data_IF_704497158944
#
_entry.id   IF_704497158944
#
_cell.length_a   1.000
_cell.length_b   1.000
_cell.length_c   1.000
_cell.angle_alpha   90.00
_cell.angle_beta   90.00
_cell.angle_gamma   90.00
#
_symmetry.space_group_name_H-M   'P 1'
#
loop_
_entity.id
_entity.type
_entity.pdbx_description
1 polymer ?
#
# COMPACT_ATOMS: atom_id res chain seq x y z
N UNK A 1 34.00 -17.89 14.84
CA UNK A 1 32.47 -18.06 14.75
C UNK A 1 31.90 -16.97 15.62
N UNK A 2 32.69 -17.06 17.02
CA UNK A 2 32.53 -15.44 17.86
C UNK A 2 32.67 -14.83 17.16
N UNK A 3 34.49 -14.45 17.01
CA UNK A 3 34.79 -13.50 16.46
C UNK A 3 34.23 -12.52 15.45
N UNK A 4 33.54 -13.42 14.53
CA UNK A 4 32.71 -12.81 13.29
C UNK A 4 31.47 -12.34 13.67
N UNK A 5 31.29 -12.10 14.94
CA UNK A 5 30.12 -11.50 16.16
C UNK A 5 29.95 -10.15 16.60
N UNK A 6 31.20 -10.04 16.94
CA UNK A 6 32.04 -8.63 17.86
C UNK A 6 32.44 -7.82 17.03
N UNK A 7 32.50 -8.01 15.62
CA UNK A 7 33.28 -6.72 14.94
C UNK A 7 32.35 -5.74 14.62
N UNK A 8 32.20 -4.42 15.56
CA UNK A 8 32.05 -3.15 15.57
C UNK A 8 32.66 -3.12 13.82
N UNK A 9 32.10 -2.99 12.49
CA UNK A 9 32.56 -1.86 11.40
C UNK A 9 33.26 -0.95 11.89
N UNK A 10 34.15 -0.82 11.83
CA UNK A 10 35.17 0.40 11.20
C UNK A 10 34.58 1.14 10.59
N UNK A 11 33.57 1.44 9.42
CA UNK A 11 33.38 1.91 8.29
C UNK A 11 31.16 2.57 9.31
N UNK A 12 31.19 3.84 9.51
CA UNK A 12 30.20 4.12 9.86
C UNK A 12 29.26 4.24 8.59
N UNK A 13 28.97 3.69 7.53
CA UNK A 13 28.18 3.40 6.34
C UNK A 13 27.38 2.35 6.35
N UNK A 14 28.41 1.53 7.47
CA UNK A 14 27.59 0.02 7.16
C UNK A 14 27.07 -0.66 8.45
N UNK A 15 26.16 -1.15 8.16
CA UNK A 15 24.90 -1.62 9.75
C UNK A 15 25.30 -2.84 9.59
N UNK A 16 25.83 -3.24 11.05
CA UNK A 16 26.15 -4.39 11.34
C UNK A 16 25.46 -5.61 11.38
N UNK A 17 25.51 -6.75 10.97
CA UNK A 17 24.53 -7.80 10.90
C UNK A 17 23.60 -7.51 12.23
N UNK A 18 24.12 -7.94 13.76
CA UNK A 18 23.84 -7.06 14.99
C UNK A 18 22.50 -6.41 14.96
N UNK A 19 22.87 -5.52 13.90
CA UNK A 19 21.84 -4.49 13.67
C UNK A 19 20.67 -4.52 13.14
N UNK A 20 20.58 -5.82 11.97
CA UNK A 20 19.53 -5.99 11.10
C UNK A 20 18.74 -7.31 12.08
N UNK A 21 19.86 -7.76 12.74
CA UNK A 21 19.38 -9.01 13.33
C UNK A 21 18.40 -8.49 15.05
N UNK A 22 18.60 -7.43 15.22
CA UNK A 22 18.56 -6.32 16.31
C UNK A 22 16.70 -5.91 16.16
N UNK A 23 16.47 -5.58 14.40
CA UNK A 23 15.59 -4.75 14.11
C UNK A 23 14.60 -6.19 13.76
N UNK A 24 14.97 -6.79 13.03
CA UNK A 24 14.22 -8.47 12.97
C UNK A 24 13.79 -9.53 14.28
N UNK A 25 14.76 -9.20 15.32
CA UNK A 25 13.84 -9.54 16.34
C UNK A 25 13.59 -8.95 17.00
N UNK A 26 13.50 -8.00 16.95
CA UNK A 26 12.16 -6.54 17.57
C UNK A 26 11.07 -6.99 16.60
N UNK A 27 10.88 -7.49 15.65
CA UNK A 27 9.70 -7.76 14.49
C UNK A 27 9.04 -8.95 15.29
N UNK A 28 10.09 -9.83 16.01
CA UNK A 28 9.54 -11.39 16.21
C UNK A 28 8.98 -10.99 17.97
N UNK A 29 9.77 -10.41 18.48
CA UNK A 29 9.45 -10.16 20.20
C UNK A 29 8.16 -9.47 20.19
N UNK A 30 7.72 -8.62 19.11
CA UNK A 30 6.47 -8.04 19.43
C UNK A 30 4.97 -8.50 18.25
N UNK A 31 4.92 -9.69 18.34
CA UNK A 31 3.41 -10.32 18.13
C UNK A 31 3.27 -9.44 16.98
N UNK A 32 3.67 -10.09 15.61
CA UNK A 32 3.39 -9.43 14.57
C UNK A 32 2.51 -11.05 14.34
N UNK A 33 1.33 -10.20 14.51
CA UNK A 33 -0.20 -11.90 14.15
C UNK A 33 -0.56 -11.90 12.32
N UNK A 34 -0.33 -13.08 11.64
CA UNK A 34 -1.26 -13.89 10.42
C UNK A 34 -2.78 -12.20 10.89
N UNK A 35 -3.19 -11.88 9.57
CA UNK A 35 -4.42 -10.16 9.92
C UNK A 35 -3.62 -9.31 9.86
N UNK A 36 -2.17 -9.22 9.69
CA UNK A 36 -1.59 -8.03 9.19
C UNK A 36 -2.06 -6.99 8.90
N UNK A 37 -2.45 -5.56 9.53
CA UNK A 37 -3.26 -4.74 8.97
C UNK A 37 -1.79 -3.99 8.52
N UNK A 38 -1.81 -3.38 7.11
CA UNK A 38 -0.39 -2.86 6.18
C UNK A 38 -1.05 -0.89 7.37
N UNK A 39 -0.37 -0.53 8.32
CA UNK A 39 -1.21 0.38 8.56
C UNK A 39 0.50 2.15 8.40
N UNK A 40 -0.81 2.64 8.89
CA UNK A 40 0.24 4.08 8.29
C UNK A 40 0.26 4.64 9.44
N UNK A 41 1.35 5.46 10.23
CA UNK A 41 1.20 6.90 11.11
C UNK A 41 0.33 7.65 10.95
N UNK A 42 -0.36 8.55 11.97
CA UNK A 42 -0.93 9.69 11.81
C UNK A 42 0.26 11.01 10.87
N UNK A 43 -0.57 11.68 10.97
CA UNK A 43 -0.46 12.72 9.80
C UNK A 43 -0.12 12.41 8.15
N UNK A 44 -0.42 10.82 8.10
CA UNK A 44 -0.09 10.70 6.75
C UNK A 44 -0.77 10.88 5.56
N UNK A 45 -0.64 11.67 4.56
CA UNK A 45 -1.85 12.25 3.81
C UNK A 45 -2.23 11.17 2.69
N UNK A 46 -3.07 10.82 2.45
CA UNK A 46 -3.74 9.62 1.37
C UNK A 46 -4.41 10.75 -0.29
N UNK A 47 -4.33 10.07 -1.13
CA UNK A 47 -4.61 10.88 -2.41
C UNK A 47 -6.10 10.52 -2.82
N UNK A 48 -6.75 11.76 -2.69
CA UNK A 48 -8.41 11.34 -3.00
C UNK A 48 -8.33 11.19 -4.63
N UNK A 49 -9.78 10.44 -5.09
CA UNK A 49 -9.99 10.58 -6.20
C UNK A 49 -9.98 11.69 -6.91
N UNK A 50 -10.39 12.44 -6.41
CA UNK A 50 -10.83 13.83 -6.59
C UNK A 50 -9.42 14.94 -6.57
N UNK A 51 -8.03 14.43 -6.43
CA UNK A 51 -6.76 14.82 -6.78
C UNK A 51 -6.90 16.14 -5.29
N UNK A 52 -7.53 15.68 -4.39
CA UNK A 52 -7.24 16.33 -2.77
C UNK A 52 -5.98 15.59 -1.72
N UNK A 53 -5.18 16.05 -1.36
CA UNK A 53 -4.53 15.08 -0.15
C UNK A 53 -5.38 15.56 0.82
N UNK A 54 -5.66 14.58 1.65
CA UNK A 54 -6.36 14.46 3.21
C UNK A 54 -5.69 13.45 3.80
N UNK A 55 -5.80 13.96 4.98
CA UNK A 55 -4.76 13.11 6.25
C UNK A 55 -5.94 11.70 6.39
N UNK A 56 -4.98 10.40 6.32
CA UNK A 56 -5.15 9.19 6.91
C UNK A 56 -6.44 9.39 8.22
N UNK A 57 -6.13 10.53 9.27
CA UNK A 57 -7.21 10.36 10.42
C UNK A 57 -8.12 10.66 10.04
N UNK A 58 -8.52 11.62 9.04
CA UNK A 58 -10.04 12.01 9.35
C UNK A 58 -10.87 11.75 7.43
N UNK A 59 -9.93 10.51 7.22
CA UNK A 59 -10.94 9.29 6.19
C UNK A 59 -11.60 8.87 6.27
N UNK A 60 -13.31 8.90 5.88
CA UNK A 60 -14.20 8.49 6.18
C UNK A 60 -14.66 6.93 4.96
N UNK A 61 -15.32 5.98 5.93
CA UNK A 61 -15.60 4.53 4.91
C UNK A 61 -16.19 5.33 3.50
N UNK A 62 -16.17 4.82 2.58
CA UNK A 62 -17.01 5.51 1.45
C UNK A 62 -16.42 6.40 0.68
N UNK A 63 -15.39 6.58 0.96
CA UNK A 63 -14.27 7.68 0.63
C UNK A 63 -13.28 6.74 -0.67
N UNK A 64 -13.66 7.70 -1.83
CA UNK A 64 -12.64 7.38 -2.86
C UNK A 64 -11.15 8.04 -3.05
N UNK A 65 -10.04 7.01 -3.31
CA UNK A 65 -9.01 7.07 -2.90
C UNK A 65 -8.07 6.86 -4.88
N UNK A 66 -7.01 7.89 -5.10
CA UNK A 66 -6.32 7.07 -6.04
C UNK A 66 -5.59 5.94 -5.92
N UNK A 67 -5.55 5.02 -6.59
CA UNK A 67 -5.38 3.37 -6.06
C UNK A 67 -4.27 2.81 -7.64
N UNK A 68 -4.40 1.67 -7.93
CA UNK A 68 -3.43 0.82 -8.53
C UNK A 68 -3.16 -0.20 -8.43
N UNK A 69 -3.54 -1.24 -9.80
CA UNK A 69 -3.24 -2.12 -9.78
C UNK A 69 -2.57 -3.10 -8.73
N UNK A 70 -2.55 -4.08 -8.27
CA UNK A 70 -1.47 -5.10 -7.18
C UNK A 70 0.15 -5.30 -8.59
N UNK A 71 0.23 -4.87 -9.20
CA UNK A 71 1.40 -5.68 -9.95
C UNK A 71 2.27 -4.84 -9.89
N UNK A 72 3.46 -4.91 -9.33
CA UNK A 72 4.55 -4.41 -9.34
C UNK A 72 5.35 -4.27 -10.03
N UNK A 73 4.85 -4.75 -11.57
CA UNK A 73 6.04 -4.05 -12.43
C UNK A 73 5.07 -2.78 -12.88
N UNK A 74 5.60 -1.27 -12.71
CA UNK A 74 5.23 -0.25 -13.12
C UNK A 74 5.40 -0.12 -14.68
N UNK A 75 5.30 -0.78 -15.58
CA UNK A 75 5.52 -0.46 -16.73
C UNK A 75 4.07 -1.18 -17.30
N UNK A 76 3.93 -1.87 -16.50
CA UNK A 76 2.18 -3.25 -16.53
C UNK A 76 1.09 -2.45 -15.85
N UNK A 77 1.61 -2.02 -14.59
CA UNK A 77 0.39 -1.17 -13.51
C UNK A 77 -0.01 0.09 -13.81
N UNK A 78 -1.24 0.52 -14.09
CA UNK A 78 -2.32 1.40 -14.39
C UNK A 78 -2.92 1.85 -12.92
N UNK A 79 -3.06 2.93 -12.42
CA UNK A 79 -4.04 3.50 -11.60
C UNK A 79 -5.01 3.47 -12.18
N UNK A 80 -6.30 3.16 -10.57
CA UNK A 80 -7.62 2.99 -10.64
C UNK A 80 -8.23 3.24 -9.56
N UNK A 81 -9.42 3.47 -9.29
CA UNK A 81 -10.05 4.53 -8.20
C UNK A 81 -10.37 3.26 -7.54
N UNK A 82 -9.91 3.30 -6.11
CA UNK A 82 -10.31 2.23 -5.11
C UNK A 82 -11.92 3.28 -3.87
N UNK A 83 -12.37 2.18 -3.41
CA UNK A 83 -13.13 2.80 -1.90
C UNK A 83 -12.78 2.50 -0.49
N UNK A 84 -12.22 3.22 0.11
CA UNK A 84 -12.13 2.90 1.92
C UNK A 84 -13.18 2.06 1.90
N UNK A 85 -13.20 0.73 2.64
CA UNK A 85 -13.65 -0.07 3.29
C UNK A 85 -13.95 -0.66 4.30
N UNK A 86 -12.75 0.42 5.19
CA UNK A 86 -12.63 0.04 6.86
C UNK A 86 -11.15 0.76 6.81
N UNK A 87 -11.71 1.55 8.37
CA UNK A 87 -10.75 1.99 8.65
C UNK A 87 -10.67 1.78 10.64
N UNK A 88 -9.50 1.24 10.86
CA UNK A 88 -9.24 0.76 12.55
C UNK A 88 -8.11 1.37 13.09
N UNK A 89 -8.31 2.65 14.61
CA UNK A 89 -6.49 2.67 14.73
C UNK A 89 -6.69 1.43 15.84
N UNK A 90 -5.24 0.92 15.20
CA UNK A 90 -4.43 0.31 16.55
C UNK A 90 -3.08 0.54 16.69
N UNK A 91 -2.13 -0.01 18.14
CA UNK A 91 -0.52 0.19 18.64
C UNK A 91 -0.07 -0.70 17.97
N UNK A 92 1.34 -0.70 17.25
CA UNK A 92 1.76 -1.27 16.37
C UNK A 92 3.44 -0.67 16.67
N UNK A 93 4.38 -1.33 16.61
CA UNK A 93 5.72 -0.97 16.29
C UNK A 93 5.94 -0.67 15.10
N UNK A 94 6.69 0.71 14.88
CA UNK A 94 6.73 1.39 13.79
C UNK A 94 7.89 1.66 13.06
N UNK A 95 8.13 1.83 11.88
CA UNK A 95 9.24 2.53 10.94
C UNK A 95 9.42 3.89 10.48
N UNK A 96 10.66 4.79 11.19
CA UNK A 96 10.23 5.96 10.05
C UNK A 96 11.11 5.83 8.85
N UNK A 97 10.65 5.77 7.73
CA UNK A 97 11.53 5.48 6.64
C UNK A 97 11.67 7.25 6.20
N UNK A 98 12.95 7.48 6.07
CA UNK A 98 13.10 8.95 5.52
C UNK A 98 13.81 8.45 4.25
N UNK A 99 12.90 9.45 3.57
CA UNK A 99 13.62 9.48 2.13
C UNK A 99 14.09 10.83 1.63
N UNK A 100 14.40 10.93 0.21
CA UNK A 100 14.90 11.91 -0.74
C UNK A 100 13.36 12.80 -0.61
N UNK A 101 12.72 12.08 -0.96
CA UNK A 101 11.17 12.76 -1.38
C UNK A 101 10.13 13.07 -0.13
N UNK A 102 10.53 12.60 1.42
CA UNK A 102 10.06 13.10 2.38
C UNK A 102 10.24 12.01 3.24
N UNK A 103 9.17 11.92 4.50
CA UNK A 103 9.27 10.69 5.69
C UNK A 103 7.84 10.31 5.23
N UNK A 104 8.03 8.81 6.34
CA UNK A 104 6.51 8.21 6.55
C UNK A 104 6.73 7.04 7.52
N UNK A 105 6.12 7.34 8.32
CA UNK A 105 5.76 6.46 9.27
C UNK A 105 4.92 5.28 8.75
N UNK A 106 5.47 3.78 8.94
CA UNK A 106 4.27 2.63 8.87
C UNK A 106 5.13 1.47 9.79
N UNK A 107 3.78 0.92 10.17
CA UNK A 107 3.78 -0.33 10.89
C UNK A 107 5.58 -1.12 10.20
N UNK A 108 5.89 -2.53 10.71
CA UNK A 108 7.28 -2.91 10.38
C UNK A 108 6.88 -3.81 8.94
N UNK A 109 5.32 -4.15 8.57
CA UNK A 109 5.05 -4.82 7.60
C UNK A 109 4.43 -4.10 6.45
N UNK A 110 4.41 -2.95 6.90
CA UNK A 110 3.65 -2.12 5.76
C UNK A 110 4.57 -2.58 4.45
N UNK A 111 4.04 -2.57 3.52
CA UNK A 111 4.21 -3.00 1.79
C UNK A 111 4.54 -1.47 0.99
N UNK A 112 5.68 -1.55 0.35
CA UNK A 112 6.04 -0.59 -0.35
C UNK A 112 6.11 -1.08 -1.92
N UNK A 113 5.91 -0.65 -3.55
CA UNK A 113 6.81 -0.93 -4.44
C UNK A 113 8.34 -0.50 -4.12
N UNK A 114 9.10 -1.35 -3.82
CA UNK A 114 10.28 -1.06 -4.29
C UNK A 114 11.93 -1.83 -5.01
N UNK A 115 12.47 -1.22 -5.35
CA UNK A 115 14.15 -2.20 -5.38
C UNK A 115 14.98 -1.77 -4.70
N UNK A 116 15.94 -2.91 -4.76
CA UNK A 116 17.63 -2.90 -4.31
C UNK A 116 18.08 -1.29 -5.66
N UNK A 117 19.07 -1.30 -4.85
CA UNK A 117 19.75 -0.52 -5.35
C UNK A 117 21.33 -1.02 -6.97
N UNK A 118 21.22 -0.61 -7.60
CA UNK A 118 21.85 -1.17 -8.63
C UNK A 118 23.14 -1.45 -8.43
N UNK A 119 24.06 -2.79 -7.82
CA UNK A 119 25.71 -3.42 -7.62
C UNK A 119 26.02 -2.45 -8.52
N UNK A 120 26.93 -1.73 -8.35
CA UNK A 120 28.58 -1.28 -8.77
C UNK A 120 29.02 -2.41 -9.43
N UNK A 121 29.14 -4.04 -8.64
CA UNK A 121 29.74 -4.96 -9.11
C UNK A 121 29.28 -5.78 -10.26
N UNK A 122 28.24 -5.64 -10.71
CA UNK A 122 26.99 -6.59 -11.28
C UNK A 122 26.52 -5.93 -12.57
N UNK A 123 26.88 -6.51 -13.93
CA UNK A 123 26.13 -5.96 -14.94
C UNK A 123 25.05 -6.10 -14.85
N UNK A 124 24.27 -6.74 -14.28
CA UNK A 124 22.83 -6.91 -14.53
C UNK A 124 22.32 -5.76 -13.55
N UNK A 125 21.22 -5.56 -14.55
CA UNK A 125 20.17 -4.07 -13.96
C UNK A 125 19.90 -4.76 -12.39
N UNK A 126 19.77 -4.15 -11.94
CA UNK A 126 19.76 -3.83 -10.34
C UNK A 126 18.01 -4.37 -10.39
N UNK A 127 17.80 -5.23 -9.10
CA UNK A 127 16.26 -6.06 -8.52
C UNK A 127 15.38 -5.16 -9.52
N UNK A 128 14.58 -6.01 -10.29
CA UNK A 128 13.08 -5.18 -10.71
C UNK A 128 12.29 -4.88 -9.08
N UNK A 129 11.42 -4.08 -9.59
CA UNK A 129 10.38 -3.68 -8.49
C UNK A 129 9.44 -4.68 -8.14
N UNK A 130 9.57 -4.64 -7.09
CA UNK A 130 8.89 -6.18 -6.26
C UNK A 130 8.35 -5.04 -5.21
N UNK A 131 7.64 -5.91 -3.91
CA UNK A 131 7.07 -5.39 -2.44
C UNK A 131 8.17 -6.14 -1.90
N UNK A 132 8.65 -4.50 -0.82
CA UNK A 132 9.35 -4.95 0.00
C UNK A 132 8.70 -4.50 1.45
N UNK A 133 8.85 -5.18 2.31
CA UNK A 133 8.28 -4.59 4.04
C UNK A 133 9.12 -3.52 4.35
N UNK A 134 8.44 -2.72 5.50
CA UNK A 134 9.04 -1.58 5.82
C UNK A 134 10.68 -1.75 6.82
N UNK A 135 10.41 -3.21 7.04
CA UNK A 135 11.61 -3.85 8.04
C UNK A 135 12.49 -3.84 7.20
N UNK A 136 12.30 -4.30 5.67
CA UNK A 136 13.25 -4.70 5.21
C UNK A 136 13.70 -3.75 4.50
N UNK A 137 13.43 -2.73 4.29
CA UNK A 137 14.03 -1.40 3.37
C UNK A 137 15.27 -1.17 4.43
N UNK A 138 16.28 -1.01 3.15
CA UNK A 138 17.81 -0.92 3.56
C UNK A 138 17.98 0.53 2.72
N UNK A 139 19.05 1.45 3.42
CA UNK A 139 19.51 2.44 2.99
C UNK A 139 20.02 2.48 1.61
N UNK A 140 19.68 3.26 1.02
CA UNK A 140 19.60 3.15 -0.87
C UNK A 140 18.89 2.61 -1.42
N UNK A 141 17.66 1.79 -0.79
CA UNK A 141 16.71 1.21 -1.48
C UNK A 141 15.76 2.72 -2.51
N UNK A 142 15.27 2.17 -3.40
CA UNK A 142 14.31 2.81 -4.61
C UNK A 142 13.05 2.76 -4.37
N UNK A 143 12.32 3.32 -3.53
CA UNK A 143 10.41 3.00 -3.63
C UNK A 143 9.88 3.96 -4.61
N UNK A 144 8.92 3.39 -5.28
CA UNK A 144 8.01 4.14 -6.29
C UNK A 144 7.67 5.21 -5.88
N UNK A 145 7.57 6.45 -6.12
CA UNK A 145 7.15 7.11 -6.03
C UNK A 145 6.52 7.88 -7.18
N UNK A 146 5.39 8.50 -6.83
CA UNK A 146 4.39 9.57 -8.03
C UNK A 146 4.57 11.05 -7.52
N UNK A 147 4.33 11.35 -6.55
CA UNK A 147 4.30 12.99 -6.32
C UNK A 147 4.45 13.73 -4.65
N UNK A 148 4.69 14.39 -4.30
CA UNK A 148 4.60 15.17 -3.17
C UNK A 148 3.31 15.87 -2.44
N UNK A 149 2.63 15.54 -1.47
CA UNK A 149 1.53 16.21 -1.52
C UNK A 149 1.37 17.71 -1.41
N UNK A 150 0.30 18.31 -2.11
CA UNK A 150 0.34 19.92 -2.18
C UNK A 150 -1.38 20.26 -1.22
N UNK A 151 -1.31 21.61 -0.60
CA UNK A 151 -2.35 22.12 -0.55
C UNK A 151 -2.75 22.83 -1.62
N UNK A 152 -4.22 22.66 -1.44
CA UNK A 152 -5.20 23.69 -2.14
C UNK A 152 -4.83 24.98 -2.19
N UNK A 153 -4.65 25.92 -3.46
CA UNK A 153 -4.41 27.61 -3.01
C UNK A 153 -5.67 28.06 -2.95
N UNK A 154 -6.19 28.75 -1.87
CA UNK A 154 -6.86 29.35 -1.47
C UNK A 154 -6.63 30.75 -1.69
N UNK A 155 -5.76 31.43 -1.99
CA UNK A 155 -5.22 32.38 -2.59
C UNK A 155 -5.53 33.53 -3.58
N UNK A 156 -5.95 34.91 -3.61
CA UNK A 156 -5.63 35.34 -4.88
C UNK A 156 -5.48 35.17 -6.10
N UNK A 157 -3.79 34.51 -6.21
CA UNK A 157 -3.15 34.08 -7.03
C UNK A 157 -3.29 32.31 -7.67
N UNK A 158 -3.73 31.73 -6.67
CA UNK A 158 -4.47 30.55 -6.64
C UNK A 158 -5.99 30.52 -7.56
N UNK A 159 -6.74 31.75 -7.07
CA UNK A 159 -8.33 31.73 -8.08
C UNK A 159 -8.19 31.99 -8.94
N UNK A 160 -7.27 33.01 -9.13
CA UNK A 160 -7.30 33.84 -10.51
C UNK A 160 -5.99 33.21 -11.63
N UNK A 161 -5.34 31.80 -11.17
CA UNK A 161 -4.90 30.92 -12.13
C UNK A 161 -5.45 29.83 -12.57
N UNK A 162 -7.09 29.67 -11.39
CA UNK A 162 -7.87 28.47 -11.86
C UNK A 162 -8.90 29.36 -12.59
N UNK A 163 -9.03 30.40 -12.53
CA UNK A 163 -10.04 31.21 -13.88
C UNK A 163 -9.21 31.21 -15.47
N UNK A 164 -7.53 31.79 -15.10
CA UNK A 164 -7.24 31.43 -16.78
C UNK A 164 -7.21 30.28 -17.01
N UNK A 165 -6.43 29.15 -16.27
CA UNK A 165 -6.73 27.88 -16.99
C UNK A 165 -8.17 27.24 -16.98
N UNK A 166 -9.59 28.32 -16.65
CA UNK A 166 -10.38 27.52 -17.06
C UNK A 166 -11.22 28.38 -18.28
N UNK A 167 -9.98 29.51 -18.75
CA UNK A 167 -10.36 30.21 -20.10
C UNK A 167 -9.67 29.72 -21.39
N UNK A 168 -8.14 29.74 -20.79
CA UNK A 168 -7.43 29.04 -21.77
C UNK A 168 -6.58 27.73 -21.80
N UNK A 169 -6.57 27.22 -20.67
CA UNK A 169 -5.98 25.89 -20.53
C UNK A 169 -6.82 24.68 -21.24
N UNK A 170 -6.09 23.42 -21.74
CA UNK A 170 -6.25 22.81 -22.20
C UNK A 170 -5.91 21.06 -21.45
N UNK A 171 -6.49 20.27 -21.82
CA UNK A 171 -5.76 18.83 -20.70
C UNK A 171 -6.06 18.15 -21.63
N UNK A 172 -4.68 17.66 -22.16
CA UNK A 172 -4.91 16.26 -23.34
C UNK A 172 -5.57 14.88 -22.74
N UNK A 173 -5.85 14.02 -23.37
CA UNK A 173 -6.00 12.99 -23.22
C UNK A 173 -7.49 12.45 -22.66
N UNK A 174 -8.27 13.25 -21.87
CA UNK A 174 -9.60 13.49 -21.76
C UNK A 174 -10.91 12.23 -22.75
N UNK A 175 -10.48 12.62 -24.00
CA UNK A 175 -11.35 12.15 -25.22
C UNK A 175 -11.15 10.96 -25.87
N UNK A 176 -9.67 10.46 -25.49
CA UNK A 176 -9.93 9.45 -26.45
C UNK A 176 -8.49 8.22 -25.35
N UNK A 177 -9.80 6.81 -25.38
CA UNK A 177 -9.52 5.88 -24.70
C UNK A 177 -7.66 5.39 -25.50
N UNK A 178 -7.71 5.58 -26.51
CA UNK A 178 -6.30 5.17 -26.99
C UNK A 178 -5.02 6.32 -26.80
N UNK A 179 -5.22 7.32 -26.34
CA UNK A 179 -4.31 8.47 -26.05
C UNK A 179 -3.65 8.49 -24.78
N UNK A 180 -2.49 7.60 -24.64
CA UNK A 180 -1.67 7.26 -23.34
C UNK A 180 -1.11 8.74 -22.92
N UNK A 181 -1.43 10.03 -23.57
CA UNK A 181 -0.32 11.02 -22.94
C UNK A 181 -1.68 11.80 -22.36
N UNK A 182 -1.71 11.89 -20.92
CA UNK A 182 -1.97 12.91 -20.49
C UNK A 182 -1.58 13.80 -20.11
N UNK A 183 -1.95 15.12 -20.24
CA UNK A 183 -1.05 16.72 -19.92
C UNK A 183 -1.80 18.05 -19.94
N UNK A 184 -1.25 19.08 -18.94
CA UNK A 184 -2.07 20.66 -19.02
C UNK A 184 -1.21 21.41 -20.04
N UNK A 185 -1.81 22.35 -20.60
CA UNK A 185 -1.03 23.28 -21.21
C UNK A 185 -1.78 24.47 -21.51
N UNK A 186 -1.32 25.54 -21.35
CA UNK A 186 -1.44 26.95 -21.84
C UNK A 186 -1.14 27.45 -22.81
N UNK A 187 -2.18 28.13 -23.40
CA UNK A 187 -1.44 28.84 -24.86
C UNK A 187 -1.53 30.32 -24.50
N UNK A 188 -0.53 31.17 -24.75
CA UNK A 188 -0.91 32.44 -24.87
C UNK A 188 0.23 33.25 -25.48
N UNK A 189 -0.11 34.42 -25.83
CA UNK A 189 0.74 35.46 -26.67
C UNK A 189 2.19 36.09 -25.35
N UNK A 190 3.35 36.64 -25.64
CA UNK A 190 3.72 36.75 -24.72
C UNK A 190 3.61 37.82 -24.35
N UNK A 191 3.57 38.23 -22.79
CA UNK A 191 3.03 39.16 -22.22
C UNK A 191 2.63 39.42 -20.17
N UNK A 192 2.48 39.87 -19.84
CA UNK A 192 2.20 40.11 -18.40
C UNK A 192 1.37 38.81 -18.10
N UNK A 193 0.41 38.39 -18.81
CA UNK A 193 -0.40 36.75 -18.31
C UNK A 193 0.62 35.97 -18.40
N UNK A 194 1.17 35.80 -19.59
CA UNK A 194 2.17 34.49 -19.38
C UNK A 194 3.28 34.55 -18.24
N UNK A 195 3.56 35.56 -18.39
CA UNK A 195 4.69 36.01 -17.52
C UNK A 195 5.00 35.79 -16.03
N UNK A 196 2.57 36.46 -16.05
CA UNK A 196 2.97 35.90 -14.28
C UNK A 196 1.90 34.24 -13.98
N UNK A 197 1.55 33.32 -15.68
CA UNK A 197 1.68 31.79 -15.33
C UNK A 197 2.71 31.81 -14.64
N UNK A 198 4.15 31.77 -15.31
CA UNK A 198 5.43 31.20 -15.32
C UNK A 198 5.54 31.72 -13.70
N UNK A 199 5.76 32.75 -13.62
CA UNK A 199 5.75 33.02 -12.27
C UNK A 199 5.02 31.99 -11.18
N UNK A 200 3.58 32.08 -10.81
CA UNK A 200 2.43 31.22 -10.17
C UNK A 200 3.25 29.72 -10.06
N UNK A 201 3.77 29.02 -11.32
CA UNK A 201 4.22 27.76 -12.02
C UNK A 201 5.59 27.35 -10.88
N UNK A 202 6.59 28.53 -10.95
CA UNK A 202 7.75 28.87 -10.45
C UNK A 202 7.57 29.01 -8.62
N UNK A 203 6.72 29.98 -8.23
CA UNK A 203 6.50 29.68 -6.76
C UNK A 203 5.46 28.89 -5.86
N UNK A 204 5.16 28.11 -6.92
CA UNK A 204 4.65 27.23 -6.62
C UNK A 204 5.52 25.59 -6.66
N UNK A 205 6.97 25.89 -6.94
CA UNK A 205 7.89 24.51 -7.53
C UNK A 205 7.20 23.50 -8.53
N UNK A 206 6.46 23.70 -9.27
CA UNK A 206 5.58 22.86 -10.44
C UNK A 206 6.76 22.90 -11.67
N UNK A 207 7.03 21.63 -11.77
CA UNK A 207 7.94 22.18 -13.27
C UNK A 207 7.43 21.79 -14.81
N UNK A 208 7.92 22.86 -16.02
CA UNK A 208 6.79 23.47 -17.24
C UNK A 208 7.76 23.44 -18.01
N UNK A 209 7.35 23.32 -19.25
CA UNK A 209 8.24 23.66 -20.56
C UNK A 209 7.60 24.60 -21.48
N UNK A 210 8.36 25.59 -21.69
CA UNK A 210 7.61 26.73 -22.86
C UNK A 210 8.17 26.33 -24.45
N UNK A 211 7.00 26.43 -25.16
CA UNK A 211 7.50 26.18 -26.55
C UNK A 211 6.94 27.06 -27.14
N UNK A 212 7.67 27.73 -27.86
CA UNK A 212 7.49 28.50 -29.25
C UNK A 212 7.46 27.63 -30.39
N UNK A 213 6.09 28.54 -31.26
CA UNK A 213 5.95 27.87 -32.37
C UNK A 213 6.84 29.19 -33.27
N UNK A 214 7.57 28.71 -34.46
CA UNK A 214 8.41 29.23 -35.56
C UNK A 214 7.49 30.32 -35.95
N UNK A 215 6.44 30.22 -36.35
CA UNK A 215 5.54 30.94 -37.69
C UNK A 215 4.50 31.60 -36.70
N UNK A 216 4.26 31.64 -35.61
CA UNK A 216 3.04 32.55 -34.48
C UNK A 216 3.93 33.16 -33.47
N UNK A 217 2.96 34.26 -33.17
CA UNK A 217 2.99 34.49 -32.11
C UNK A 217 3.07 34.19 -30.59
N UNK A 218 2.23 32.68 -31.02
CA UNK A 218 1.65 32.21 -29.74
C UNK A 218 2.91 31.16 -29.32
N UNK A 219 2.78 31.25 -28.02
CA UNK A 219 3.55 30.26 -26.88
C UNK A 219 2.94 29.60 -26.06
N UNK A 220 3.23 28.46 -26.05
CA UNK A 220 2.90 27.30 -25.38
C UNK A 220 3.60 26.80 -23.77
N UNK A 221 2.55 27.04 -22.62
CA UNK A 221 3.19 26.48 -21.07
C UNK A 221 2.91 25.47 -21.08
N UNK A 222 3.40 24.55 -20.93
CA UNK A 222 2.91 22.58 -20.95
C UNK A 222 3.37 22.28 -19.63
N UNK A 223 2.56 21.78 -18.49
CA UNK A 223 3.37 20.93 -17.56
C UNK A 223 4.37 20.16 -18.16
N UNK A 224 5.30 20.00 -17.51
CA UNK A 224 6.43 18.70 -17.88
C UNK A 224 6.42 17.46 -17.40
N UNK A 225 4.82 16.97 -17.10
CA UNK A 225 4.77 15.68 -17.22
C UNK A 225 3.25 15.51 -16.78
N UNK A 226 2.60 14.24 -16.51
CA UNK A 226 1.07 13.98 -15.89
C UNK A 226 1.22 14.39 -14.82
N UNK A 227 1.97 14.44 -13.96
CA UNK A 227 2.25 14.44 -12.47
C UNK A 227 2.10 15.98 -12.17
N UNK A 228 2.72 16.75 -12.82
CA UNK A 228 2.71 18.25 -12.59
C UNK A 228 1.53 18.72 -13.29
N UNK A 229 1.02 17.91 -14.46
CA UNK A 229 -0.37 18.16 -14.65
C UNK A 229 -1.57 18.14 -13.98
N UNK A 230 -1.39 17.40 -13.18
CA UNK A 230 -2.43 16.26 -12.13
C UNK A 230 -1.96 17.68 -10.64
N UNK A 231 -0.95 17.59 -10.40
CA UNK A 231 -0.64 18.99 -9.41
C UNK A 231 -1.40 20.37 -9.22
N UNK A 232 -0.97 20.70 -10.43
CA UNK A 232 -1.64 22.09 -10.94
C UNK A 232 -3.01 22.20 -10.95
N UNK A 233 -3.79 20.95 -11.33
CA UNK A 233 -5.58 20.18 -11.28
C UNK A 233 -5.64 19.96 -10.22
N UNK A 234 -5.04 19.51 -9.28
CA UNK A 234 -5.25 18.98 -7.41
C UNK A 234 -5.19 20.67 -6.79
N UNK A 235 -4.44 21.61 -7.11
CA UNK A 235 -3.88 22.58 -6.34
C UNK A 235 -4.67 23.67 -6.75
N UNK A 236 -4.82 24.23 -7.87
CA UNK A 236 -5.73 25.31 -8.50
C UNK A 236 -6.92 25.21 -8.76
N UNK A 237 -7.28 24.12 -8.83
CA UNK A 237 -8.88 23.34 -8.64
C UNK A 237 -9.52 24.37 -10.09
N UNK A 238 -9.16 24.53 -11.12
CA UNK A 238 -10.18 24.94 -12.32
C UNK A 238 -11.34 24.19 -12.39
N UNK A 239 -12.50 25.11 -12.43
CA UNK A 239 -13.91 24.13 -12.52
C UNK A 239 -14.31 23.47 -13.26
N UNK A 240 -13.61 23.62 -14.36
CA UNK A 240 -14.06 22.77 -15.62
C UNK A 240 -13.11 22.19 -16.10
N UNK A 241 -11.80 22.24 -15.93
CA UNK A 241 -10.92 21.48 -16.02
C UNK A 241 -10.84 20.19 -15.10
N UNK A 242 -11.15 20.27 -13.88
CA UNK A 242 -11.20 19.46 -12.49
C UNK A 242 -12.59 18.43 -12.72
N UNK A 243 -13.74 18.84 -13.61
CA UNK A 243 -14.64 18.20 -13.32
C UNK A 243 -14.37 16.97 -13.95
N UNK A 244 -14.08 16.58 -14.92
CA UNK A 244 -13.51 15.41 -16.11
C UNK A 244 -11.89 15.01 -15.50
N UNK A 245 -11.23 15.41 -14.57
CA UNK A 245 -10.39 15.04 -13.92
C UNK A 245 -10.38 13.69 -13.23
N UNK A 246 -11.43 13.47 -12.65
CA UNK A 246 -11.80 12.14 -11.81
C UNK A 246 -11.55 10.98 -12.90
N UNK A 247 -11.50 11.14 -14.27
CA UNK A 247 -11.74 10.31 -15.13
C UNK A 247 -10.02 10.58 -16.17
N UNK A 248 -8.77 11.26 -15.63
CA UNK A 248 -8.20 11.59 -16.56
C UNK A 248 -6.84 11.40 -15.61
N UNK A 249 -6.84 10.65 -14.56
CA UNK A 249 -5.63 9.78 -14.16
C UNK A 249 -6.15 8.41 -14.37
N UNK A 250 -6.99 7.97 -14.19
CA UNK A 250 -7.66 6.22 -14.06
C UNK A 250 -7.15 5.90 -15.91
N UNK A 251 -6.08 4.73 -15.23
CA UNK A 251 -5.74 3.84 -16.67
C UNK A 251 -4.38 4.24 -16.73
N UNK A 252 -3.89 5.21 -16.83
CA UNK A 252 -2.51 5.79 -17.05
C UNK A 252 -1.25 5.03 -16.07
N UNK A 253 -0.43 4.81 -16.79
CA UNK A 253 0.41 3.92 -15.74
C UNK A 253 1.38 4.54 -14.91
N UNK A 254 1.80 3.54 -14.08
CA UNK A 254 2.75 3.86 -12.99
C UNK A 254 3.51 4.62 -12.98
N UNK A 255 4.74 4.34 -14.13
CA UNK A 255 5.90 4.76 -14.43
C UNK A 255 5.79 5.43 -15.68
N UNK A 256 6.26 6.80 -15.66
CA UNK A 256 6.67 7.69 -17.11
C UNK A 256 8.05 7.72 -17.13
N UNK A 257 8.17 8.48 -18.35
CA UNK A 257 10.03 8.99 -18.16
C UNK A 257 10.70 9.82 -16.83
N UNK A 258 9.54 10.63 -16.57
CA UNK A 258 9.82 11.58 -15.26
C UNK A 258 9.61 11.10 -14.03
N UNK A 259 8.99 10.00 -13.90
CA UNK A 259 8.72 9.49 -12.51
C UNK A 259 10.11 8.91 -11.93
N UNK A 260 11.03 10.00 -11.01
CA UNK A 260 11.64 9.25 -9.98
C UNK A 260 11.05 8.68 -8.74
N UNK A 261 12.19 7.41 -8.69
CA UNK A 261 12.01 6.95 -7.62
C UNK A 261 12.06 7.42 -6.03
N UNK A 262 11.81 7.27 -4.82
CA UNK A 262 12.44 7.99 -3.66
C UNK A 262 13.68 7.40 -3.14
N UNK A 263 13.99 7.90 -2.70
CA UNK A 263 15.87 7.32 -2.34
C UNK A 263 15.80 6.91 -0.90
N UNK A 264 15.41 5.53 -0.47
CA UNK A 264 15.45 5.45 1.29
C UNK A 264 16.94 6.37 1.84
N UNK A 265 17.08 6.83 2.59
CA UNK A 265 18.40 7.84 3.26
C UNK A 265 18.38 7.23 4.68
N UNK A 266 17.60 6.75 5.03
CA UNK A 266 17.48 5.85 6.41
C UNK A 266 16.06 5.66 7.14
N UNK A 267 15.82 4.04 7.60
CA UNK A 267 15.34 3.60 8.29
C UNK A 267 15.22 3.51 10.00
N UNK A 268 14.33 4.42 10.97
CA UNK A 268 14.66 4.44 12.29
C UNK A 268 13.46 3.71 13.21
N UNK A 269 13.56 2.73 13.63
CA UNK A 269 12.70 2.08 14.80
C UNK A 269 12.07 3.15 15.57
N UNK A 270 10.61 3.64 15.96
CA UNK A 270 10.25 4.10 16.67
C UNK A 270 9.45 3.32 17.75
N UNK A 271 9.51 2.13 17.95
CA UNK A 271 8.50 1.62 18.81
C UNK A 271 7.29 1.58 18.76
N UNK A 272 6.29 1.57 19.62
CA UNK A 272 5.20 1.18 19.00
C UNK A 272 4.01 2.51 19.27
N UNK A 273 3.11 2.83 18.22
CA UNK A 273 2.38 3.90 18.58
C UNK A 273 1.41 3.63 17.82
N UNK A 274 0.58 4.41 17.76
CA UNK A 274 -0.93 4.90 17.36
C UNK A 274 -0.92 4.50 15.73
N UNK A 275 -1.01 3.93 15.22
CA UNK A 275 -1.21 3.71 13.58
C UNK A 275 -2.54 3.41 13.01
N UNK A 276 -2.85 3.96 11.60
CA UNK A 276 -4.26 3.44 11.29
C UNK A 276 -4.06 2.50 9.93
N UNK A 277 -4.91 1.52 10.15
CA UNK A 277 -5.33 0.48 9.67
C UNK A 277 -5.97 0.23 8.52
N UNK A 278 -5.87 0.87 7.30
CA UNK A 278 -6.70 1.15 5.79
C UNK A 278 -7.02 -0.18 5.60
N UNK A 279 -8.03 -0.66 4.95
CA UNK A 279 -8.78 -1.46 4.12
C UNK A 279 -9.21 -0.58 2.36
N UNK A 280 -9.18 -1.11 1.46
CA UNK A 280 -9.41 -0.32 0.64
C UNK A 280 -9.66 -1.29 -0.77
N UNK A 281 -10.95 -1.41 -1.74
CA UNK A 281 -11.43 -2.16 -2.65
C UNK A 281 -10.54 -2.91 -3.45
N UNK A 282 -9.03 -2.39 -4.10
CA UNK A 282 -8.07 -3.01 -4.79
C UNK A 282 -6.57 -2.77 -3.74
N UNK A 283 -6.50 -3.28 -2.57
CA UNK A 283 -5.79 -3.54 -1.45
C UNK A 283 -4.34 -2.25 -1.85
N UNK A 284 -4.63 -1.32 -2.13
CA UNK A 284 -3.67 -0.37 -2.98
C UNK A 284 -4.20 0.75 -2.56
N UNK A 285 -3.37 1.78 -2.67
CA UNK A 285 -3.57 3.39 -2.48
C UNK A 285 -1.71 4.30 -2.29
N UNK A 286 -2.64 5.75 -2.36
CA UNK A 286 -1.01 6.68 -2.50
C UNK A 286 -1.27 6.91 -1.27
N UNK A 287 0.22 7.21 -0.42
CA UNK A 287 0.35 7.54 0.96
C UNK A 287 1.59 8.72 0.65
N UNK A 288 1.82 10.03 1.19
CA UNK A 288 2.45 10.67 0.98
C UNK A 288 3.64 10.66 -0.44
N UNK A 289 2.90 10.50 -1.10
CA UNK A 289 3.07 9.86 -2.71
C UNK A 289 4.08 8.41 -2.72
N UNK A 290 4.09 7.96 -2.28
CA UNK A 290 4.31 6.31 -2.01
C UNK A 290 3.27 5.41 -2.79
N UNK A 291 3.37 4.53 -3.12
CA UNK A 291 2.89 3.72 -3.82
C UNK A 291 2.61 2.63 -2.48
N UNK A 292 1.61 2.15 -1.64
CA UNK A 292 1.52 1.43 -0.35
C UNK A 292 0.15 0.54 -0.88
N UNK A 293 0.45 -0.69 -0.11
CA UNK A 293 -0.74 -1.99 -0.17
C UNK A 293 -0.89 -2.25 1.20
N UNK A 294 -2.18 -2.97 1.16
CA UNK A 294 -3.04 -3.23 2.55
C UNK A 294 -4.04 -4.22 2.42
N UNK A 295 -3.65 -5.26 1.59
CA UNK A 295 -4.11 -6.35 1.62
C UNK A 295 -3.99 -7.64 2.65
N UNK A 296 -4.56 -7.98 2.70
CA UNK A 296 -4.37 -9.14 4.04
C UNK A 296 -3.53 -10.60 3.40
N UNK A 297 -2.84 -11.71 3.89
CA UNK A 297 -2.52 -12.42 3.04
C UNK A 297 -3.80 -13.40 2.46
N UNK A 298 -3.22 -13.41 1.29
CA UNK A 298 -4.04 -14.61 -0.08
C UNK A 298 -4.13 -15.97 0.83
N UNK A 299 -5.24 -16.48 0.95
CA UNK A 299 -5.53 -18.04 0.94
C UNK A 299 -4.91 -18.59 0.12
N UNK A 300 -4.31 -20.25 0.71
CA UNK A 300 -4.08 -21.07 0.03
C UNK A 300 -5.04 -21.88 -1.26
N UNK A 301 -4.05 -21.48 -2.56
CA UNK A 301 -5.22 -22.10 -3.91
C UNK A 301 -5.91 -21.01 -4.63
N UNK A 302 -5.51 -19.89 -4.02
CA UNK A 302 -5.55 -18.27 -4.49
C UNK A 302 -5.17 -18.24 -5.67
N UNK A 303 -5.79 -18.22 -6.96
CA UNK A 303 -5.18 -17.82 -8.09
C UNK A 303 -3.70 -16.97 -8.13
N UNK A 304 -2.19 -17.06 -8.57
CA UNK A 304 -1.53 -15.99 -8.55
C UNK A 304 -1.11 -15.67 -10.06
N UNK A 305 -1.94 -15.38 -10.68
CA UNK A 305 -2.34 -14.24 -11.75
C UNK A 305 -1.05 -13.77 -12.29
N UNK A 306 0.13 -13.96 -12.23
CA UNK A 306 1.15 -13.62 -12.66
C UNK A 306 2.39 -14.82 -13.09
N UNK A 307 2.11 -15.67 -12.44
CA UNK A 307 3.02 -17.25 -12.35
C UNK A 307 1.99 -18.48 -12.87
N UNK A 308 0.76 -18.05 -12.70
CA UNK A 308 -0.18 -19.13 -13.06
C UNK A 308 0.11 -20.34 -11.68
N UNK A 309 0.02 -19.89 -10.81
CA UNK A 309 0.32 -20.95 -8.97
C UNK A 309 -0.56 -20.29 -8.44
N UNK A 310 -1.00 -21.85 -7.36
CA UNK A 310 -1.60 -21.46 -6.01
C UNK A 310 -0.76 -20.82 -5.18
N UNK A 311 -0.88 -19.47 -4.68
CA UNK A 311 -0.91 -19.89 -3.19
C UNK A 311 -0.86 -21.03 -2.28
N UNK A 312 0.34 -20.50 -1.62
CA UNK A 312 0.85 -21.46 -0.17
C UNK A 312 -0.14 -21.26 0.88
N UNK A 313 -0.84 -19.86 0.96
CA UNK A 313 -1.60 -19.86 2.26
C UNK A 313 -0.87 -19.29 3.64
N UNK A 314 -1.63 -18.83 4.57
CA UNK A 314 -0.85 -18.06 5.58
C UNK A 314 -0.70 -19.32 6.85
N UNK A 315 -0.77 -20.58 6.41
CA UNK A 315 -0.19 -21.56 7.59
C UNK A 315 1.01 -21.76 7.15
N UNK A 316 1.38 -22.05 5.81
CA UNK A 316 2.78 -22.29 5.36
C UNK A 316 4.04 -21.36 5.94
N UNK A 317 3.41 -19.55 6.14
CA UNK A 317 4.14 -19.03 6.10
C UNK A 317 4.45 -18.90 7.77
N UNK A 318 3.29 -19.40 8.27
CA UNK A 318 3.58 -19.54 10.20
C UNK A 318 4.51 -20.43 10.17
N UNK A 319 4.46 -21.86 9.50
CA UNK A 319 5.45 -22.95 9.68
C UNK A 319 7.12 -22.18 9.28
N UNK A 320 7.03 -21.43 8.26
CA UNK A 320 8.38 -20.54 7.96
C UNK A 320 8.97 -19.63 9.37
N UNK A 321 8.07 -19.25 10.38
CA UNK A 321 8.42 -18.02 10.96
C UNK A 321 8.71 -18.90 12.27
N UNK A 322 7.79 -19.79 12.28
CA UNK A 322 7.83 -20.65 13.73
C UNK A 322 9.41 -21.25 13.93
N UNK A 323 10.15 -21.68 12.50
CA UNK A 323 10.92 -22.42 12.32
C UNK A 323 12.04 -20.99 12.47
N UNK A 324 11.90 -19.99 11.78
CA UNK A 324 13.27 -18.28 12.21
C UNK A 324 12.70 -18.44 13.35
N UNK A 325 11.94 -18.88 14.14
CA UNK A 325 11.80 -18.00 15.77
C UNK A 325 12.55 -18.96 16.29
N UNK A 326 12.78 -20.71 15.97
CA UNK A 326 13.39 -21.42 16.91
C UNK A 326 14.94 -21.31 16.79
N UNK A 327 15.35 -20.94 15.10
CA UNK A 327 16.99 -20.50 15.11
C UNK A 327 17.29 -19.46 15.87
N UNK A 328 16.39 -18.26 16.27
CA UNK A 328 16.90 -16.89 16.13
C UNK A 328 17.46 -17.43 18.15
N UNK A 329 16.10 -18.14 18.71
CA UNK A 329 16.41 -18.39 19.94
C UNK A 329 17.34 -19.23 20.21
N UNK A 330 17.43 -20.44 19.31
CA UNK A 330 18.32 -21.18 19.61
C UNK A 330 20.19 -20.18 19.77
N UNK A 331 20.54 -19.11 19.61
CA UNK A 331 21.22 -18.20 19.46
C UNK A 331 21.11 -17.56 21.11
N UNK A 332 20.21 -17.45 21.79
CA UNK A 332 19.72 -16.59 23.03
C UNK A 332 18.74 -16.76 24.11
N UNK A 333 18.63 -16.37 25.01
CA UNK A 333 18.16 -16.71 26.31
C UNK A 333 16.61 -16.44 26.42
N UNK A 334 16.08 -15.93 25.29
CA UNK A 334 15.14 -15.76 25.18
C UNK A 334 13.59 -16.39 25.16
N UNK A 335 12.63 -17.37 24.96
CA UNK A 335 11.22 -17.62 24.13
C UNK A 335 10.74 -16.73 23.65
N UNK A 336 11.46 -16.65 22.35
CA UNK A 336 10.54 -15.79 21.20
C UNK A 336 9.14 -16.46 21.01
N UNK A 337 7.77 -14.98 21.39
CA UNK A 337 6.59 -15.77 21.53
C UNK A 337 5.96 -14.80 20.18
N UNK A 338 5.49 -15.29 19.44
CA UNK A 338 4.47 -14.64 18.07
C UNK A 338 3.03 -14.48 18.63
N UNK A 339 2.15 -14.02 18.39
CA UNK A 339 1.09 -14.15 17.86
C UNK A 339 0.13 -14.15 16.42
N UNK A 340 -0.30 -14.83 16.29
CA UNK A 340 -1.71 -15.23 14.59
C UNK A 340 -2.40 -14.46 15.01
N UNK A 341 -3.11 -14.16 13.92
CA UNK A 341 -4.51 -13.67 14.15
C UNK A 341 -5.28 -13.64 12.51
N UNK A 342 -6.74 -14.31 12.42
CA UNK A 342 -7.31 -14.33 11.37
C UNK A 342 -8.59 -14.30 11.11
N UNK A 343 -9.03 -13.29 10.37
CA UNK A 343 -10.28 -13.27 10.27
C UNK A 343 -11.32 -14.32 9.97
N UNK A 344 -12.36 -14.65 10.88
CA UNK A 344 -13.48 -15.51 10.79
C UNK A 344 -13.80 -15.86 9.32
N UNK A 345 -13.99 -15.10 8.34
CA UNK A 345 -14.33 -15.16 7.01
C UNK A 345 -13.05 -15.81 5.59
N UNK A 346 -11.88 -16.07 6.32
CA UNK A 346 -11.11 -15.78 6.00
C UNK A 346 -10.92 -17.81 5.51
N UNK A 347 -10.90 -17.95 3.98
CA UNK A 347 -11.26 -19.50 3.78
C UNK A 347 -9.89 -20.43 4.29
N UNK A 348 -8.67 -20.10 5.00
CA UNK A 348 -8.35 -21.04 5.59
C UNK A 348 -8.41 -20.70 6.86
N UNK A 349 -9.38 -20.31 7.56
CA UNK A 349 -9.64 -20.24 8.93
C UNK A 349 -10.00 -21.65 9.56
N UNK A 350 -10.57 -22.32 9.11
CA UNK A 350 -10.36 -23.98 9.22
C UNK A 350 -8.95 -24.67 9.94
N UNK A 351 -7.92 -24.95 8.90
CA UNK A 351 -6.76 -25.49 8.55
C UNK A 351 -6.28 -24.36 10.17
N UNK A 352 -6.41 -22.84 10.20
CA UNK A 352 -5.90 -22.32 11.04
C UNK A 352 -6.30 -22.33 12.08
N UNK A 353 -7.48 -22.48 12.51
CA UNK A 353 -7.88 -23.00 14.11
C UNK A 353 -6.90 -24.36 13.93
N UNK A 354 -7.03 -25.52 13.62
CA UNK A 354 -6.41 -26.87 13.76
C UNK A 354 -5.13 -26.97 13.37
N UNK A 355 -4.44 -25.71 13.53
CA UNK A 355 -3.02 -25.86 12.78
C UNK A 355 -2.09 -26.02 14.00
N UNK A 356 -2.65 -25.85 15.35
CA UNK A 356 -1.68 -26.03 16.22
C UNK A 356 -1.56 -27.95 17.40
N UNK A 357 -3.60 -28.53 16.57
CA UNK A 357 -3.41 -29.86 17.38
C UNK A 357 -2.17 -31.19 16.72
N UNK A 358 -1.69 -30.39 15.69
CA UNK A 358 -0.25 -31.21 15.63
C UNK A 358 0.79 -31.02 16.66
N UNK A 359 1.08 -32.19 17.52
CA UNK A 359 2.12 -31.38 18.59
C UNK A 359 3.87 -31.34 18.01
N UNK A 360 4.07 -30.07 18.64
CA UNK A 360 5.48 -29.89 17.88
C UNK A 360 5.06 -28.67 17.14
N UNK A 361 4.35 -28.37 16.49
CA UNK A 361 4.32 -27.55 15.16
C UNK A 361 3.54 -26.28 15.81
N UNK A 362 4.31 -24.73 15.32
CA UNK A 362 4.06 -23.70 15.89
C UNK A 362 3.96 -23.30 17.21
N UNK A 363 4.97 -24.21 18.02
CA UNK A 363 5.10 -23.82 19.62
C UNK A 363 5.28 -22.47 19.93
N UNK A 364 6.00 -21.52 18.92
CA UNK A 364 6.17 -20.37 18.93
C UNK A 364 5.31 -19.21 18.50
N UNK A 365 4.29 -19.78 18.31
CA UNK A 365 3.28 -19.19 18.06
C UNK A 365 1.93 -19.38 19.32
N UNK A 366 1.01 -17.91 19.42
CA UNK A 366 -0.39 -18.17 19.58
C UNK A 366 -1.31 -17.85 18.92
N UNK A 367 -2.49 -18.39 18.64
CA UNK A 367 -3.42 -18.03 17.51
C UNK A 367 -4.53 -17.44 18.48
N UNK A 368 -5.13 -16.73 17.50
CA UNK A 368 -6.52 -16.00 17.48
C UNK A 368 -7.29 -15.95 16.87
N UNK A 369 -8.60 -15.57 16.94
CA UNK A 369 -9.29 -15.44 15.62
C UNK A 369 -10.19 -14.09 15.66
N UNK A 370 -10.17 -13.46 14.51
CA UNK A 370 -10.81 -12.12 14.71
C UNK A 370 -12.35 -12.25 14.33
N UNK A 371 -13.36 -12.10 15.55
CA UNK A 371 -14.72 -12.26 15.13
C UNK A 371 -15.49 -10.91 15.09
N UNK A 372 -16.29 -11.15 13.81
CA UNK A 372 -17.04 -10.10 13.78
C UNK A 372 -18.28 -9.90 14.29
N UNK A 373 -19.17 -8.92 14.56
CA UNK A 373 -20.47 -8.78 15.23
C UNK A 373 -21.34 -9.37 13.72
N UNK A 374 -21.25 -9.24 12.66
CA UNK A 374 -21.83 -9.65 11.33
C UNK A 374 -21.60 -11.28 11.79
N UNK A 375 -20.59 -12.04 12.18
CA UNK A 375 -20.58 -13.29 12.31
C UNK A 375 -20.79 -13.90 13.62
N UNK A 376 -20.92 -12.79 14.70
CA UNK A 376 -21.80 -13.47 16.10
C UNK A 376 -23.16 -13.09 15.61
N UNK A 377 -23.79 -12.33 15.13
CA UNK A 377 -25.19 -12.41 14.43
C UNK A 377 -25.77 -13.66 14.05
N UNK A 378 -24.57 -14.22 12.50
CA UNK A 378 -24.99 -14.99 12.10
C UNK A 378 -24.74 -16.16 13.14
N UNK A 379 -23.98 -16.37 13.81
CA UNK A 379 -24.16 -17.46 14.78
C UNK A 379 -25.55 -17.61 15.90
N UNK A 380 -26.21 -16.47 16.18
CA UNK A 380 -27.05 -16.49 16.96
C UNK A 380 -28.60 -17.13 16.58
N UNK A 381 -28.57 -16.12 15.00
CA UNK A 381 -29.54 -16.39 14.20
C UNK A 381 -29.49 -17.60 12.77
N UNK A 382 -28.31 -18.77 13.78
CA UNK A 382 -28.24 -19.57 13.11
C UNK A 382 -27.94 -20.22 11.20
N UNK A 383 -27.07 -18.69 10.90
CA UNK A 383 -27.27 -18.39 9.46
C UNK A 383 -26.17 -19.42 8.77
N UNK A 384 -26.01 -19.37 7.65
CA UNK A 384 -25.15 -19.99 6.93
C UNK A 384 -23.67 -18.73 7.21
N UNK A 385 -22.45 -19.20 6.69
CA UNK A 385 -21.12 -18.20 7.13
C UNK A 385 -20.54 -18.67 5.95
N UNK A 386 -20.12 -17.24 4.70
CA UNK A 386 -19.20 -17.51 3.69
C UNK A 386 -17.88 -17.46 3.81
N UNK A 387 -17.06 -18.31 3.63
CA UNK A 387 -15.50 -18.45 3.74
C UNK A 387 -15.25 -18.34 2.11
N UNK A 388 -14.38 -16.77 1.77
CA UNK A 388 -14.34 -15.95 0.95
C UNK A 388 -12.77 -15.26 0.74
N UNK A 389 -13.04 -15.29 -0.61
CA UNK A 389 -11.42 -14.04 -0.71
C UNK A 389 -11.97 -13.10 -2.40
N UNK A 390 -11.06 -12.37 -2.48
CA UNK A 390 -11.60 -11.21 -4.09
C UNK A 390 -10.66 -12.17 -5.00
N UNK A 391 -10.20 -13.16 -4.73
CA UNK A 391 -9.39 -13.87 -5.60
C UNK A 391 -10.23 -15.40 -6.04
N UNK A 392 -10.29 -15.53 -7.43
CA UNK A 392 -10.79 -17.17 -7.79
C UNK A 392 -9.56 -18.09 -7.10
N UNK A 393 -10.05 -18.81 -7.12
CA UNK A 393 -8.89 -20.32 -6.94
C UNK A 393 -8.41 -20.58 -8.13
N UNK A 394 -7.12 -20.91 -8.06
CA UNK A 394 -6.08 -21.60 -9.43
C UNK A 394 -6.94 -23.00 -9.75
N UNK A 395 -7.52 -23.69 -9.42
CA UNK A 395 -8.21 -25.14 -9.34
C UNK A 395 -9.75 -24.75 -9.93
N UNK A 396 -10.35 -23.39 -9.66
CA UNK A 396 -11.24 -23.19 -10.17
C UNK A 396 -13.02 -23.86 -9.52
N UNK A 397 -12.32 -24.58 -8.39
CA UNK A 397 -13.32 -25.31 -7.49
C UNK A 397 -14.17 -23.96 -6.46
N UNK A 398 -14.14 -22.67 -6.62
CA UNK A 398 -15.30 -21.90 -5.83
C UNK A 398 -16.59 -22.56 -5.75
N UNK A 399 -17.08 -22.25 -4.64
CA UNK A 399 -18.18 -22.62 -4.11
C UNK A 399 -19.57 -21.97 -4.74
N UNK A 400 -19.32 -20.25 -4.64
CA UNK A 400 -20.15 -19.74 -5.83
C UNK A 400 -19.19 -18.23 -5.47
N UNK A 401 -20.10 -17.21 -6.04
CA UNK A 401 -19.73 -15.83 -6.29
C UNK A 401 -20.62 -15.37 -5.51
N UNK A 402 -19.99 -13.89 -5.40
CA UNK A 402 -20.99 -12.88 -4.54
C UNK A 402 -20.68 -11.34 -5.24
N UNK A 403 -21.36 -10.59 -5.14
CA UNK A 403 -20.98 -9.40 -5.28
C UNK A 403 -21.27 -8.98 -4.00
N UNK A 404 -20.28 -7.74 -3.36
CA UNK A 404 -20.58 -7.30 -1.85
C UNK A 404 -21.18 -6.08 -2.66
N UNK A 405 -22.24 -5.69 -1.78
CA UNK A 405 -22.94 -4.43 -2.18
C UNK A 405 -21.88 -3.16 -2.42
N UNK A 406 -20.81 -3.34 -1.40
CA UNK A 406 -19.94 -2.08 -1.36
C UNK A 406 -18.86 -2.36 -2.26
N UNK A 407 -19.25 -1.74 -3.17
CA UNK A 407 -18.29 -1.38 -4.60
C UNK A 407 -18.31 -2.28 -5.90
N UNK A 408 -19.36 -3.22 -5.91
CA UNK A 408 -19.38 -4.09 -6.94
C UNK A 408 -18.19 -5.30 -7.03
N UNK A 409 -17.25 -5.61 -5.90
CA UNK A 409 -15.97 -6.66 -6.12
C UNK A 409 -16.80 -8.56 -5.85
N UNK A 410 -16.35 -8.82 -6.92
CA UNK A 410 -16.73 -10.23 -7.03
C UNK A 410 -16.31 -11.05 -5.70
N UNK A 411 -16.56 -11.32 -4.81
CA UNK A 411 -15.99 -12.21 -3.58
C UNK A 411 -16.24 -13.81 -3.46
N UNK A 412 -15.07 -14.49 -3.71
CA UNK A 412 -15.49 -16.07 -4.84
C UNK A 412 -15.12 -16.53 -3.07
N UNK A 413 -16.20 -17.21 -3.18
CA UNK A 413 -17.15 -18.03 -2.10
C UNK A 413 -16.22 -19.20 -1.80
N UNK A 414 -14.84 -19.70 -1.21
CA UNK A 414 -14.20 -20.91 -1.62
C UNK A 414 -14.89 -22.29 -0.76
N UNK A 415 -15.36 -21.66 0.88
CA UNK A 415 -16.15 -22.50 1.66
C UNK A 415 -17.62 -21.87 2.18
N UNK A 416 -18.49 -23.03 2.69
CA UNK A 416 -19.99 -22.21 3.57
C UNK A 416 -20.20 -23.49 4.80
N UNK A 417 -20.57 -22.88 5.69
CA UNK A 417 -21.09 -23.52 6.48
C UNK A 417 -21.60 -22.84 7.44
N UNK A 418 -21.99 -23.64 8.45
CA UNK A 418 -23.04 -23.25 9.83
C UNK A 418 -21.87 -22.32 10.21
N UNK A 419 -22.96 -20.92 10.46
CA UNK A 419 -21.87 -19.82 11.76
C UNK A 419 -21.57 -20.41 12.93
N UNK A 420 -22.70 -21.23 13.69
CA UNK A 420 -22.88 -22.35 14.36
C UNK A 420 -21.67 -23.21 14.53
N UNK A 421 -21.35 -23.84 13.31
CA UNK A 421 -20.21 -24.76 13.00
C UNK A 421 -19.10 -24.43 13.30
N UNK A 422 -18.84 -23.53 12.82
CA UNK A 422 -17.15 -22.65 12.70
C UNK A 422 -17.01 -21.94 14.08
N UNK A 423 -18.11 -21.32 15.16
CA UNK A 423 -17.92 -21.47 16.59
C UNK A 423 -18.11 -22.49 17.19
N UNK A 424 -18.31 -23.58 17.13
CA UNK A 424 -17.78 -24.70 17.75
C UNK A 424 -16.66 -25.09 17.71
N UNK A 425 -16.05 -25.04 16.07
CA UNK A 425 -14.70 -25.44 16.13
C UNK A 425 -14.05 -24.36 16.99
N UNK A 426 -14.28 -23.11 16.77
CA UNK A 426 -13.15 -22.64 17.59
C UNK A 426 -13.29 -22.48 19.43
N UNK A 427 -14.67 -22.85 19.76
CA UNK A 427 -14.65 -23.25 21.18
C UNK A 427 -14.35 -23.99 21.36
N UNK A 428 -14.73 -25.58 20.89
CA UNK A 428 -14.06 -27.00 21.18
C UNK A 428 -12.39 -26.77 21.08
N UNK A 429 -11.86 -26.16 20.00
CA UNK A 429 -10.39 -26.26 19.89
C UNK A 429 -9.53 -25.27 20.92
N UNK A 430 -10.25 -24.40 21.36
CA UNK A 430 -9.46 -23.73 22.27
C UNK A 430 -9.97 -24.56 23.80
N UNK A 431 -10.86 -25.48 23.92
CA UNK A 431 -10.97 -25.87 25.51
C UNK A 431 -9.64 -27.47 24.95
N UNK A 432 -10.22 -28.04 23.77
CA UNK A 432 -9.22 -28.87 23.97
C UNK A 432 -7.42 -28.80 23.80
N UNK A 433 -7.11 -27.46 22.95
CA UNK A 433 -5.33 -27.10 22.99
C UNK A 433 -5.43 -25.60 23.46
N UNK A 434 -6.35 -25.37 24.15
CA UNK A 434 -6.55 -24.19 25.18
C UNK A 434 -5.87 -22.26 23.72
N UNK A 435 -6.00 -22.71 22.45
CA UNK A 435 -6.04 -22.13 21.17
C UNK A 435 -7.25 -22.50 20.23
N UNK A 436 -8.00 -21.88 19.22
CA UNK A 436 -7.12 -19.88 19.43
C UNK A 436 -8.04 -19.34 20.17
N UNK A 437 -7.19 -18.12 20.82
CA UNK A 437 -8.04 -17.02 21.46
C UNK A 437 -9.45 -16.58 20.83
N UNK A 438 -9.65 -15.59 20.85
CA UNK A 438 -11.23 -14.55 20.53
C UNK A 438 -10.54 -13.29 20.49
N UNK A 439 -10.60 -12.53 19.82
CA UNK A 439 -10.13 -11.23 20.00
C UNK A 439 -11.80 -10.22 18.97
#
# INVERSE_FOLDING_TARGET
IEDSMVTESDDPNTMGIMQSLEVASVTQQMGGGIGMDFCLGLGTKVLKADLTWQSIETLSIGDHLVAFDENPNLQKCRYTTSQVQKIDRIRRPCLEIVTDKGSVIASIEHRWIAREPKSRRSKRKGGGYRWVESGDLLRNYEISFSMAPWKVAEDYEGGWFAGFLDGEGHVQGMNNKQSKRFGLAVGQNPGPELDRVEKILMNAGISYQRRKKPKQKLQTVRAAGKWEALKILGMFRPARLIRNAGRAWEGLKLCGKTSKPAKVLKVKLLGEREVIALSTSTGTFIANGFHSHNSTLRPKGALVKKRQTASSGPITFMDLWNTMCGTIMAAGNRRGAMMATLACDHPDILEFIEAKHTPGRLTNFNISVLISDKFMRAVREDKEWLLGFNKPRLDGQQVGEITREAGGEVWYIYHKLPARELWEKITRSTYDYAEPGVI
#
